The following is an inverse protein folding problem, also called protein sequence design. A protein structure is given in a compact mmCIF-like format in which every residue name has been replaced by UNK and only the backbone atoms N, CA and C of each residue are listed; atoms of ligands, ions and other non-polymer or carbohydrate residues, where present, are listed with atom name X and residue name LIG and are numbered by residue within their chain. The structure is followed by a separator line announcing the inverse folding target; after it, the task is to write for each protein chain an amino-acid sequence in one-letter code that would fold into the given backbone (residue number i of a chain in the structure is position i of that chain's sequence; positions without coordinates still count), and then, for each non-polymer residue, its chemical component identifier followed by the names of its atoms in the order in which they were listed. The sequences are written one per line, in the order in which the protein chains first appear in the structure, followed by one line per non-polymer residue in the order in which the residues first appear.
data_IF_844662389959
#
_entry.id   IF_844662389959
#
_cell.length_a   1.000
_cell.length_b   1.000
_cell.length_c   1.000
_cell.angle_alpha   90.00
_cell.angle_beta   90.00
_cell.angle_gamma   90.00
#
_symmetry.space_group_name_H-M   'P 1'
#
loop_
_entity.id
_entity.type
_entity.pdbx_description
1 polymer ?
#
# COMPACT_ATOMS: atom_id res chain seq x y z
N UNK A 1 12.81 -17.59 -7.89
CA UNK A 1 12.16 -16.47 -8.20
C UNK A 1 11.86 -15.73 -6.78
N UNK A 2 12.13 -14.40 -6.77
CA UNK A 2 12.41 -13.23 -5.30
C UNK A 2 10.97 -12.42 -5.74
N UNK A 3 10.45 -12.63 -4.24
CA UNK A 3 8.99 -11.26 -3.76
C UNK A 3 9.67 -10.57 -2.73
N UNK A 4 10.33 -9.36 -3.60
CA UNK A 4 9.94 -8.55 -2.51
C UNK A 4 8.84 -7.96 -1.65
N UNK A 5 8.98 -6.96 -0.54
CA UNK A 5 7.76 -7.27 0.31
C UNK A 5 7.17 -6.00 -0.19
N UNK A 6 6.29 -5.81 -1.62
CA UNK A 6 5.29 -5.00 -2.00
C UNK A 6 4.04 -5.02 -1.55
N UNK A 7 3.65 -6.02 -1.40
CA UNK A 7 2.06 -6.44 -0.87
C UNK A 7 1.41 -4.93 -0.84
N UNK A 8 0.77 -3.99 -1.81
CA UNK A 8 0.30 -2.89 -1.87
C UNK A 8 0.06 -2.43 -3.18
N UNK A 9 0.08 -1.11 -3.16
CA UNK A 9 -0.56 -0.52 -4.14
C UNK A 9 1.02 -0.22 -5.56
N UNK A 10 0.88 -0.38 -6.80
CA UNK A 10 1.78 -0.40 -7.35
C UNK A 10 2.83 1.01 -7.54
N UNK A 11 3.59 1.39 -6.40
CA UNK A 11 4.40 1.97 -6.26
C UNK A 11 5.41 3.06 -7.55
N UNK A 12 5.18 2.16 -8.53
CA UNK A 12 6.10 3.07 -10.17
C UNK A 12 4.88 3.96 -11.05
N UNK A 13 3.55 3.61 -9.90
CA UNK A 13 2.49 4.38 -11.10
C UNK A 13 1.34 5.30 -10.16
N UNK A 14 1.92 5.37 -8.97
CA UNK A 14 1.46 6.52 -7.89
C UNK A 14 1.83 7.84 -7.62
N UNK A 15 1.36 8.55 -7.02
CA UNK A 15 2.18 9.89 -6.69
C UNK A 15 1.46 10.42 -5.56
N UNK A 16 2.59 9.45 -4.52
CA UNK A 16 1.89 9.57 -3.12
C UNK A 16 2.58 11.40 -2.69
N UNK A 17 1.81 11.67 -1.25
CA UNK A 17 2.06 12.86 -0.37
C UNK A 17 3.50 12.48 0.76
N UNK A 18 3.91 12.71 0.97
CA UNK A 18 4.06 12.88 2.83
C UNK A 18 3.21 12.33 4.19
N UNK A 19 3.73 11.62 4.36
CA UNK A 19 4.67 10.01 5.00
C UNK A 19 4.79 9.43 4.05
N UNK A 20 3.64 8.85 2.98
CA UNK A 20 3.56 7.85 1.92
C UNK A 20 5.10 7.72 0.98
N UNK A 21 5.40 9.18 0.46
CA UNK A 21 6.32 9.23 -0.55
C UNK A 21 7.65 8.59 0.16
N UNK A 22 8.03 8.96 1.11
CA UNK A 22 9.08 8.71 1.48
C UNK A 22 8.90 7.12 2.06
N UNK A 23 8.17 6.29 2.25
CA UNK A 23 7.93 4.81 2.24
C UNK A 23 8.31 4.53 0.80
N UNK A 24 7.23 5.21 -0.10
CA UNK A 24 7.36 4.45 -1.38
C UNK A 24 8.69 4.74 -2.54
N UNK A 25 9.34 6.05 -2.27
CA UNK A 25 10.77 5.90 -2.80
C UNK A 25 11.70 4.49 -1.99
N UNK A 26 11.45 4.28 -0.36
CA UNK A 26 12.04 3.46 -0.46
C UNK A 26 11.92 1.81 -1.11
N UNK A 27 10.85 1.62 -1.34
CA UNK A 27 10.68 0.41 -1.92
C UNK A 27 10.95 0.37 -3.63
N UNK A 28 10.99 1.57 -4.05
CA UNK A 28 11.73 2.10 -5.54
C UNK A 28 13.06 1.74 -5.59
N UNK A 29 13.72 1.97 -4.87
CA UNK A 29 15.31 1.77 -4.94
C UNK A 29 15.36 0.22 -4.75
N UNK A 30 14.63 -0.38 -3.99
CA UNK A 30 14.38 -2.35 -3.83
C UNK A 30 14.34 -2.90 -5.10
N UNK A 31 13.27 -2.15 -6.02
CA UNK A 31 12.73 -2.57 -7.14
C UNK A 31 14.01 -2.49 -7.93
N UNK A 32 14.70 -1.12 -8.17
CA UNK A 32 16.20 -1.04 -8.98
C UNK A 32 16.70 -1.97 -8.78
N UNK A 33 17.39 -1.96 -7.55
CA UNK A 33 18.32 -3.11 -7.03
C UNK A 33 17.98 -4.68 -7.68
N UNK A 34 16.81 -4.84 -7.08
CA UNK A 34 16.09 -6.14 -7.78
C UNK A 34 16.67 -6.26 -9.01
N UNK A 35 16.57 -5.68 -9.74
CA UNK A 35 16.28 -5.37 -11.76
C UNK A 35 18.15 -5.27 -12.08
N UNK A 36 18.56 -4.56 -11.33
CA UNK A 36 20.25 -4.47 -11.74
C UNK A 36 20.66 -5.92 -11.04
N UNK A 37 20.42 -6.54 -9.88
CA UNK A 37 20.55 -7.92 -9.96
C UNK A 37 20.51 -9.26 -11.08
N UNK A 38 19.49 -8.81 -12.29
CA UNK A 38 19.32 -9.68 -12.95
C UNK A 38 18.60 -10.85 -12.10
N UNK A 39 18.17 -11.25 -10.83
CA UNK A 39 17.63 -12.37 -10.32
C UNK A 39 15.87 -12.04 -10.93
N UNK A 40 15.10 -13.84 -11.10
CA UNK A 40 13.72 -13.50 -11.71
C UNK A 40 13.29 -13.22 -10.43
N UNK A 41 12.54 -12.47 -11.08
CA UNK A 41 11.36 -11.26 -9.99
C UNK A 41 10.12 -11.39 -10.03
N UNK A 42 9.28 -10.91 -9.25
CA UNK A 42 7.97 -11.02 -9.26
C UNK A 42 7.31 -9.57 -8.56
N UNK A 43 6.40 -8.46 -8.71
CA UNK A 43 6.04 -7.23 -7.85
C UNK A 43 4.97 -7.71 -7.23
N UNK A 44 4.68 -8.33 -6.00
CA UNK A 44 2.80 -8.55 -6.01
C UNK A 44 2.23 -7.40 -5.62
N UNK A 45 1.62 -6.90 -6.16
CA UNK A 45 0.63 -5.36 -6.09
C UNK A 45 -0.93 -5.98 -5.41
N UNK A 46 -1.18 -6.26 -4.56
CA UNK A 46 -2.73 -6.78 -4.29
C UNK A 46 -3.12 -5.82 -3.52
N UNK A 47 -2.74 -3.97 -3.56
CA UNK A 47 -3.80 -3.36 -3.32
C UNK A 47 -3.99 -3.13 -1.62
N UNK A 48 -5.41 -2.59 -1.05
CA UNK A 48 -5.98 -2.87 0.24
C UNK A 48 -5.93 -4.09 0.50
N UNK A 49 -5.61 -4.38 1.75
CA UNK A 49 -5.98 -5.37 2.51
C UNK A 49 -7.30 -5.15 3.41
N UNK A 50 -8.49 -5.90 2.95
CA UNK A 50 -9.36 -6.09 3.56
C UNK A 50 -9.81 -6.08 5.12
N UNK A 51 -8.94 -6.48 5.72
CA UNK A 51 -8.85 -6.76 7.53
C UNK A 51 -8.66 -4.89 7.48
N UNK A 52 -7.98 -4.65 6.92
CA UNK A 52 -7.03 -3.11 7.68
C UNK A 52 -8.10 -2.14 7.43
N UNK A 53 -8.37 -1.77 9.15
CA UNK A 53 -9.32 -0.71 8.92
C UNK A 53 -8.29 0.85 8.75
N UNK A 54 -8.69 1.25 7.69
CA UNK A 54 -8.27 2.38 7.20
C UNK A 54 -8.64 3.66 7.64
N UNK A 55 -9.77 3.91 8.25
CA UNK A 55 -10.13 4.22 9.18
C UNK A 55 -9.81 4.90 9.88
N UNK A 56 -10.25 4.01 10.99
CA UNK A 56 -9.41 3.82 12.69
C UNK A 56 -8.37 4.29 12.37
N UNK A 57 -6.80 3.96 11.68
CA UNK A 57 -5.70 3.60 11.69
C UNK A 57 -5.08 2.59 12.65
N UNK A 58 -5.82 1.55 12.80
CA UNK A 58 -5.81 0.47 13.98
C UNK A 58 -5.63 -0.43 13.43
N UNK A 59 -5.26 -1.58 13.87
CA UNK A 59 -5.61 -3.31 13.85
C UNK A 59 -6.92 -3.86 13.72
N UNK A 60 -6.81 -4.22 12.35
CA UNK A 60 -8.59 -5.13 11.90
C UNK A 60 -8.59 -5.52 13.42
N UNK A 61 -8.01 -6.44 14.10
CA UNK A 61 -8.48 -7.20 15.08
C UNK A 61 -9.34 -6.84 16.33
N UNK A 62 -9.37 -5.30 16.31
CA UNK A 62 -9.77 -4.62 17.54
C UNK A 62 -11.13 -3.86 17.25
N UNK A 63 -11.73 -3.69 16.28
CA UNK A 63 -12.88 -2.67 15.73
C UNK A 63 -13.51 -3.10 14.75
N UNK A 64 -14.76 -3.66 15.31
CA UNK A 64 -16.09 -3.64 14.42
C UNK A 64 -15.81 -2.34 13.63
N UNK A 65 -16.80 -2.53 12.21
CA UNK A 65 -17.06 -1.60 11.88
C UNK A 65 -18.48 -0.22 12.40
N UNK A 66 -18.07 1.06 12.37
CA UNK A 66 -18.90 1.92 13.21
C UNK A 66 -20.43 1.88 13.32
N UNK A 67 -21.19 1.98 13.24
CA UNK A 67 -22.91 1.52 13.78
C UNK A 67 -23.55 3.41 13.53
N UNK A 68 -23.02 4.48 13.97
CA UNK A 68 -23.30 5.79 13.99
C UNK A 68 -22.84 6.73 12.65
N UNK A 69 -21.52 6.93 13.02
CA UNK A 69 -20.82 7.98 11.76
C UNK A 69 -19.85 7.50 10.88
N UNK A 70 -19.85 7.48 9.48
CA UNK A 70 -18.78 6.77 8.87
C UNK A 70 -17.73 8.18 8.17
N UNK A 71 -16.81 8.61 7.96
CA UNK A 71 -16.20 9.27 7.78
C UNK A 71 -15.54 9.02 6.26
N UNK A 72 -15.67 9.92 5.05
CA UNK A 72 -15.59 9.47 4.03
C UNK A 72 -14.22 10.43 3.76
N UNK A 73 -13.07 10.06 3.25
CA UNK A 73 -11.96 10.89 2.58
C UNK A 73 -12.52 11.19 1.08
N UNK A 74 -12.58 12.57 1.22
CA UNK A 74 -12.50 13.23 -0.18
C UNK A 74 -14.29 13.14 -0.67
N UNK A 75 -14.58 13.12 -1.72
CA UNK A 75 -15.61 12.91 -1.95
C UNK A 75 -16.07 11.29 -2.29
N UNK A 76 -15.47 10.67 -1.78
CA UNK A 76 -15.74 8.57 -2.47
C UNK A 76 -16.19 8.67 -3.45
N UNK A 77 -15.37 8.95 -4.62
CA UNK A 77 -15.48 8.32 -5.98
C UNK A 77 -14.21 8.19 -6.48
N UNK A 78 -13.29 8.01 -5.97
CA UNK A 78 -12.18 7.47 -6.16
C UNK A 78 -12.23 5.92 -6.44
N UNK A 79 -11.95 5.53 -7.69
CA UNK A 79 -11.95 4.45 -8.60
C UNK A 79 -10.62 3.63 -9.03
#
# INVERSE_FOLDING_TARGET
RFLPSEFGHDIDKTNPVEPALTMYSHKRKIRRAVEASGIPYTYICCNSIAAWPYYDKTNPSKVPPPLDCFNIYGDGNVK
#
